data_IF_714189495460
#
_entry.id   IF_714189495460
#
_cell.length_a   1.000
_cell.length_b   1.000
_cell.length_c   1.000
_cell.angle_alpha   90.00
_cell.angle_beta   90.00
_cell.angle_gamma   90.00
#
_symmetry.space_group_name_H-M   'P 1'
#
loop_
_entity.id
_entity.type
_entity.pdbx_description
1 polymer ?
#
# COMPACT_ATOMS: atom_id res chain seq x y z
N UNK A 1 29.01 -55.88 2.90
CA UNK A 1 28.56 -56.19 4.18
C UNK A 1 29.56 -57.14 5.24
N UNK A 2 30.06 -55.95 6.59
CA UNK A 2 30.95 -56.45 7.68
C UNK A 2 31.42 -54.99 8.10
N UNK A 3 30.66 -54.72 8.88
CA UNK A 3 31.19 -53.62 10.56
C UNK A 3 32.45 -54.89 11.25
N UNK A 4 32.80 -53.35 11.86
CA UNK A 4 32.96 -53.96 13.31
C UNK A 4 33.89 -52.61 14.11
N UNK A 5 32.84 -51.91 14.68
CA UNK A 5 32.98 -50.63 16.11
C UNK A 5 34.06 -51.21 16.79
N UNK A 6 35.49 -50.38 17.52
CA UNK A 6 35.93 -49.98 19.02
C UNK A 6 35.60 -48.80 19.33
N UNK A 7 34.98 -48.25 19.70
CA UNK A 7 35.18 -46.84 20.72
C UNK A 7 36.22 -47.05 21.91
N UNK A 8 36.77 -46.34 22.75
CA UNK A 8 37.26 -45.86 23.30
C UNK A 8 37.93 -44.26 23.54
N UNK A 9 36.77 -43.21 24.23
CA UNK A 9 36.85 -42.14 25.35
C UNK A 9 38.20 -41.94 26.08
N UNK A 10 38.59 -40.55 26.18
CA UNK A 10 39.43 -40.25 27.19
C UNK A 10 38.90 -38.80 27.45
N UNK A 11 38.20 -38.41 28.33
CA UNK A 11 37.73 -37.03 29.47
C UNK A 11 38.97 -36.63 30.19
N UNK A 12 39.02 -35.32 29.91
CA UNK A 12 39.62 -34.37 31.17
C UNK A 12 39.85 -33.33 31.05
N UNK A 13 38.85 -32.46 31.63
CA UNK A 13 38.86 -31.87 32.27
C UNK A 13 39.83 -31.30 33.59
N UNK A 14 39.88 -30.19 34.00
CA UNK A 14 39.30 -28.59 34.86
C UNK A 14 40.45 -27.57 34.51
N UNK A 15 40.19 -26.88 34.40
CA UNK A 15 40.37 -25.40 34.83
C UNK A 15 41.34 -23.86 35.16
N UNK A 16 41.18 -23.04 35.45
CA UNK A 16 41.45 -21.82 36.19
C UNK A 16 42.65 -20.57 35.76
N UNK A 17 42.22 -19.61 35.53
CA UNK A 17 41.72 -18.55 36.12
C UNK A 17 42.56 -17.53 35.81
N UNK A 18 41.66 -16.32 35.72
CA UNK A 18 41.57 -14.74 36.06
C UNK A 18 40.69 -13.94 35.13
N UNK A 19 39.82 -13.59 36.29
CA UNK A 19 39.23 -12.58 35.80
C UNK A 19 39.55 -11.03 35.74
N UNK A 20 39.75 -10.32 34.86
CA UNK A 20 39.78 -9.18 34.87
C UNK A 20 38.58 -8.16 34.98
N UNK A 21 37.98 -8.19 36.16
CA UNK A 21 36.66 -7.00 35.81
C UNK A 21 37.04 -5.58 36.19
N UNK A 22 36.80 -5.21 35.15
CA UNK A 22 36.83 -3.61 34.48
C UNK A 22 35.37 -2.93 34.78
N UNK A 23 35.19 -2.21 35.50
CA UNK A 23 33.39 -2.01 35.83
C UNK A 23 33.15 -1.01 35.16
N UNK A 24 32.12 -1.27 34.95
CA UNK A 24 30.90 -0.56 33.53
C UNK A 24 30.87 1.17 33.62
N UNK A 25 30.80 1.46 32.13
CA UNK A 25 30.15 2.70 31.40
C UNK A 25 28.97 1.86 31.04
N UNK A 26 27.36 1.96 31.20
CA UNK A 26 26.76 2.32 31.39
C UNK A 26 26.24 3.17 30.11
N UNK A 27 26.45 2.86 28.77
CA UNK A 27 26.23 3.24 27.58
C UNK A 27 24.70 2.60 27.27
N UNK A 28 23.48 3.58 27.59
CA UNK A 28 22.02 2.75 26.92
C UNK A 28 22.19 2.78 26.20
N UNK A 29 21.78 1.49 24.97
CA UNK A 29 21.75 0.94 23.76
C UNK A 29 20.30 1.54 23.55
N UNK A 30 20.28 2.12 22.76
CA UNK A 30 18.46 2.65 22.27
C UNK A 30 18.49 1.75 21.50
N UNK A 31 17.52 0.89 22.24
CA UNK A 31 16.51 -0.36 21.46
C UNK A 31 16.06 0.17 19.63
N UNK A 32 16.80 -0.83 19.29
CA UNK A 32 16.38 -0.55 17.63
C UNK A 32 14.60 -0.07 16.86
N UNK A 33 15.15 1.04 16.80
CA UNK A 33 13.39 1.03 16.78
C UNK A 33 12.59 0.46 15.09
N UNK A 34 11.63 0.47 15.68
CA UNK A 34 10.99 -0.42 14.42
C UNK A 34 10.72 0.51 12.83
N UNK A 35 11.64 0.54 12.18
CA UNK A 35 11.71 0.61 10.50
C UNK A 35 10.89 1.56 10.57
N UNK A 36 10.17 3.14 10.92
CA UNK A 36 8.95 3.03 10.26
C UNK A 36 9.22 3.84 9.30
N UNK A 37 8.04 3.44 8.26
CA UNK A 37 7.85 3.53 6.97
C UNK A 37 8.08 5.33 7.12
N UNK A 38 8.60 5.70 5.95
CA UNK A 38 8.88 6.91 5.08
C UNK A 38 7.37 7.99 5.75
N UNK A 39 7.41 8.99 6.64
CA UNK A 39 5.78 9.35 6.42
C UNK A 39 6.03 10.04 4.80
N UNK A 40 4.64 9.95 4.16
CA UNK A 40 3.77 10.48 2.96
C UNK A 40 3.77 11.85 3.68
N UNK A 41 4.18 13.04 3.35
CA UNK A 41 4.03 14.22 3.83
C UNK A 41 2.44 14.65 3.55
N UNK A 42 1.64 14.27 4.63
CA UNK A 42 -0.20 14.60 4.73
C UNK A 42 0.25 15.87 4.82
N UNK A 43 0.31 16.77 3.53
CA UNK A 43 0.47 17.98 3.32
C UNK A 43 -1.30 18.36 3.53
N UNK A 44 -1.36 18.82 4.38
CA UNK A 44 -3.28 19.04 4.67
C UNK A 44 -3.29 20.35 3.95
N UNK A 45 -3.44 20.53 2.82
CA UNK A 45 -4.20 21.59 1.96
C UNK A 45 -5.03 20.74 0.88
N UNK A 46 -6.15 20.00 1.29
CA UNK A 46 -6.87 19.63 0.58
C UNK A 46 -8.19 20.67 -0.10
N UNK A 47 -7.07 21.16 -1.37
CA UNK A 47 -8.38 22.10 -2.21
C UNK A 47 -8.40 20.89 -3.48
N UNK A 48 -9.86 20.96 -3.61
CA UNK A 48 -10.34 20.69 -4.94
C UNK A 48 -9.49 21.52 -6.39
N UNK A 49 -9.09 20.83 -7.25
CA UNK A 49 -7.92 21.10 -7.89
C UNK A 49 -6.84 21.22 -8.28
N UNK A 50 -5.94 20.87 -7.06
CA UNK A 50 -4.99 19.86 -6.95
C UNK A 50 -4.60 18.63 -8.05
N UNK A 51 -2.99 18.99 -8.50
CA UNK A 51 -3.25 17.95 -9.69
C UNK A 51 -2.32 16.94 -8.89
N UNK A 52 -2.30 15.63 -8.93
CA UNK A 52 -1.63 14.88 -8.66
C UNK A 52 0.05 14.63 -8.56
N UNK A 53 0.69 14.29 -7.97
CA UNK A 53 2.17 14.55 -7.96
C UNK A 53 2.29 13.23 -9.03
N UNK A 54 3.43 14.13 -10.12
CA UNK A 54 4.09 13.03 -11.18
C UNK A 54 4.96 12.00 -11.15
N UNK A 55 5.50 11.92 -9.78
CA UNK A 55 6.77 10.99 -9.22
C UNK A 55 6.44 10.73 -7.47
N UNK A 56 6.34 9.39 -6.87
CA UNK A 56 6.46 8.97 -5.83
C UNK A 56 7.97 8.51 -5.32
N UNK A 57 8.59 8.76 -4.09
CA UNK A 57 9.26 8.07 -3.62
C UNK A 57 9.39 6.79 -3.23
N UNK A 58 9.84 5.42 -3.42
CA UNK A 58 9.52 4.14 -2.15
C UNK A 58 10.78 3.39 -2.23
N UNK A 59 11.32 2.98 -1.32
CA UNK A 59 12.35 2.48 -1.10
C UNK A 59 13.43 2.55 -2.19
N UNK A 60 14.29 4.21 -1.69
CA UNK A 60 14.87 5.08 -2.51
C UNK A 60 14.79 4.81 -4.16
N UNK A 61 13.58 4.46 -4.36
CA UNK A 61 13.05 4.50 -5.89
C UNK A 61 12.10 5.43 -6.60
N UNK A 62 12.24 6.62 -7.63
CA UNK A 62 11.62 6.96 -7.86
C UNK A 62 10.55 6.49 -9.12
N UNK A 63 9.64 5.95 -8.58
CA UNK A 63 7.86 5.79 -9.41
C UNK A 63 7.20 7.07 -10.27
N UNK A 64 6.44 6.70 -10.69
CA UNK A 64 6.20 7.57 -12.04
C UNK A 64 5.05 7.16 -12.42
N UNK A 65 3.59 8.47 -11.65
CA UNK A 65 2.10 8.39 -12.21
C UNK A 65 2.15 7.85 -13.61
N UNK A 66 1.59 6.58 -13.61
CA UNK A 66 0.85 5.61 -14.39
C UNK A 66 -0.10 5.33 -15.05
N UNK A 67 -1.14 6.25 -14.20
CA UNK A 67 -2.38 5.95 -14.01
C UNK A 67 -3.21 6.80 -13.35
N UNK A 68 -4.42 7.05 -13.30
CA UNK A 68 -5.14 7.41 -12.48
C UNK A 68 -6.51 6.81 -12.28
N UNK A 69 -7.10 6.08 -11.24
CA UNK A 69 -8.36 5.17 -11.20
C UNK A 69 -8.89 5.35 -10.54
N UNK A 70 -9.99 6.16 -11.25
CA UNK A 70 -11.51 6.28 -10.67
C UNK A 70 -12.22 4.78 -9.95
N UNK A 71 -12.57 4.91 -8.70
CA UNK A 71 -13.84 4.19 -7.98
C UNK A 71 -14.55 4.76 -7.21
N UNK A 72 -15.72 3.91 -6.89
CA UNK A 72 -16.38 4.09 -5.97
C UNK A 72 -16.97 2.84 -6.03
N UNK A 73 -17.52 3.00 -4.39
CA UNK A 73 -18.55 1.89 -3.73
C UNK A 73 -19.69 2.59 -2.45
N UNK A 74 -20.60 1.47 -2.40
CA UNK A 74 -21.17 1.83 -1.38
C UNK A 74 -20.96 0.20 -0.45
N UNK A 75 -21.35 1.20 0.92
CA UNK A 75 -21.07 0.62 1.71
C UNK A 75 -22.87 -0.19 2.01
N UNK A 76 -23.75 0.89 1.43
CA UNK A 76 -25.19 0.52 1.86
C UNK A 76 -26.12 1.17 0.93
N UNK A 77 -27.34 1.12 0.67
CA UNK A 77 -27.98 2.17 -0.16
C UNK A 77 -28.09 3.61 -0.05
N UNK A 78 -27.78 4.11 1.07
CA UNK A 78 -27.37 5.50 1.70
C UNK A 78 -25.78 5.83 2.21
N UNK A 79 -24.76 5.16 2.03
CA UNK A 79 -23.39 5.63 2.12
C UNK A 79 -22.38 5.01 1.60
N UNK A 80 -21.49 5.35 1.38
CA UNK A 80 -20.24 4.93 0.16
C UNK A 80 -19.82 6.23 0.16
N UNK A 81 -18.65 5.91 -1.12
CA UNK A 81 -17.49 7.11 -1.48
C UNK A 81 -16.92 7.21 -2.65
N UNK A 82 -17.06 8.08 -3.31
CA UNK A 82 -15.87 7.54 -4.63
C UNK A 82 -14.41 8.48 -4.56
N UNK A 83 -14.17 8.30 -5.85
CA UNK A 83 -12.98 9.35 -5.47
C UNK A 83 -11.71 8.13 -6.52
N UNK A 84 -10.45 9.20 -6.81
CA UNK A 84 -9.36 8.71 -7.34
C UNK A 84 -8.32 7.95 -6.64
N UNK A 85 -7.65 7.27 -7.19
CA UNK A 85 -6.67 6.65 -6.45
C UNK A 85 -5.33 6.61 -7.69
N UNK A 86 -4.09 7.03 -7.60
CA UNK A 86 -2.57 7.04 -8.50
C UNK A 86 -2.33 5.65 -8.47
N UNK A 87 -1.44 5.37 -9.66
CA UNK A 87 -0.71 4.07 -9.83
C UNK A 87 0.04 4.84 -10.08
N UNK A 88 1.55 4.43 -9.55
CA UNK A 88 2.52 4.77 -9.16
C UNK A 88 3.72 3.33 -9.51
N UNK A 89 4.54 3.55 -10.57
CA UNK A 89 5.37 2.14 -11.21
C UNK A 89 7.10 2.49 -11.95
N UNK A 90 7.50 1.87 -11.39
CA UNK A 90 9.12 1.82 -11.23
C UNK A 90 9.38 2.32 -13.35
N UNK A 91 9.75 2.85 -13.73
CA UNK A 91 9.76 3.14 -15.32
C UNK A 91 10.72 2.46 -15.77
N UNK A 92 11.98 1.67 -15.12
CA UNK A 92 12.38 0.37 -14.98
C UNK A 92 12.31 -0.75 -15.73
N UNK A 93 11.47 -1.32 -14.54
CA UNK A 93 10.41 -2.79 -14.72
C UNK A 93 9.39 -2.30 -15.74
N UNK A 94 8.79 -1.04 -15.93
CA UNK A 94 8.19 -0.98 -17.42
C UNK A 94 8.60 -1.25 -18.71
N UNK A 95 9.60 -0.96 -18.90
CA UNK A 95 10.84 -0.84 -19.97
C UNK A 95 10.79 -2.32 -20.04
N UNK A 96 11.83 -3.01 -19.05
CA UNK A 96 12.12 -4.15 -18.73
C UNK A 96 11.07 -5.61 -19.65
N UNK A 97 9.84 -5.04 -18.81
CA UNK A 97 8.75 -5.91 -19.05
C UNK A 97 8.39 -5.94 -20.37
N UNK A 98 7.93 -4.81 -21.10
CA UNK A 98 7.48 -4.36 -22.43
C UNK A 98 8.83 -5.35 -23.59
N UNK A 99 9.63 -5.49 -23.04
CA UNK A 99 11.04 -6.01 -23.61
C UNK A 99 11.19 -7.35 -23.72
N UNK A 100 10.74 -7.97 -22.43
CA UNK A 100 11.26 -9.18 -22.07
C UNK A 100 9.58 -10.22 -22.29
N UNK A 101 8.42 -9.85 -22.04
CA UNK A 101 7.34 -10.35 -21.94
C UNK A 101 6.27 -9.88 -22.94
N UNK A 102 6.54 -8.58 -23.33
CA UNK A 102 5.31 -8.60 -24.63
C UNK A 102 4.09 -7.19 -23.72
N UNK A 103 3.92 -6.68 -24.81
CA UNK A 103 2.72 -5.56 -24.41
C UNK A 103 1.68 -6.07 -23.87
N UNK A 104 1.31 -7.21 -24.51
CA UNK A 104 -0.19 -8.56 -23.56
C UNK A 104 -0.37 -8.27 -22.52
N UNK A 105 0.82 -8.93 -21.65
CA UNK A 105 1.38 -8.90 -20.25
C UNK A 105 0.54 -7.32 -19.68
N UNK A 106 1.12 -6.55 -19.86
CA UNK A 106 1.23 -5.20 -19.29
C UNK A 106 -0.53 -5.19 -19.38
N UNK A 107 -1.66 -5.82 -20.58
CA UNK A 107 -2.75 -5.14 -19.79
C UNK A 107 -3.47 -5.90 -18.98
N UNK A 108 -2.86 -7.31 -19.00
CA UNK A 108 -3.02 -8.87 -17.79
C UNK A 108 -2.98 -7.86 -16.48
N UNK A 109 -1.85 -6.69 -16.40
CA UNK A 109 -1.05 -6.35 -15.09
C UNK A 109 -2.07 -5.53 -14.75
N UNK A 110 -2.14 -4.30 -15.90
CA UNK A 110 -3.60 -3.07 -15.53
C UNK A 110 -4.85 -3.98 -15.22
N UNK A 111 -5.47 -5.13 -15.82
CA UNK A 111 -6.49 -5.21 -15.30
C UNK A 111 -7.01 -6.05 -13.58
N UNK A 112 -5.41 -6.72 -13.64
CA UNK A 112 -5.32 -7.23 -11.92
C UNK A 112 -4.89 -5.90 -11.25
N UNK A 113 -4.38 -5.19 -11.29
CA UNK A 113 -4.52 -3.82 -10.88
C UNK A 113 -5.65 -3.13 -10.16
N UNK A 114 -6.47 -3.20 -11.35
CA UNK A 114 -7.63 -2.52 -11.21
C UNK A 114 -8.82 -3.54 -10.27
N UNK A 115 -8.55 -4.94 -10.30
CA UNK A 115 -9.67 -6.11 -10.19
C UNK A 115 -9.13 -5.62 -8.15
N UNK A 116 -7.79 -5.62 -7.78
CA UNK A 116 -7.64 -5.76 -6.45
C UNK A 116 -7.70 -4.66 -5.73
N UNK A 117 -7.81 -3.27 -6.55
CA UNK A 117 -7.78 -2.08 -5.81
C UNK A 117 -9.27 -2.16 -5.69
N UNK A 118 -10.51 -2.41 -6.66
CA UNK A 118 -11.54 -2.24 -6.44
C UNK A 118 -12.46 -3.22 -5.16
N UNK A 119 -11.86 -4.07 -5.06
CA UNK A 119 -11.85 -5.37 -3.77
C UNK A 119 -11.33 -4.43 -2.41
N UNK A 120 -10.07 -3.86 -2.64
CA UNK A 120 -9.49 -3.17 -1.60
C UNK A 120 -9.97 -1.71 -1.24
N UNK A 121 -11.04 -0.82 -1.97
CA UNK A 121 -11.79 -0.06 -1.73
C UNK A 121 -13.28 -0.19 -1.45
N UNK A 122 -13.82 -1.78 -1.49
CA UNK A 122 -15.05 -2.01 -1.22
C UNK A 122 -14.93 -2.55 0.18
N UNK A 123 -14.07 -3.16 0.43
CA UNK A 123 -13.28 -3.32 2.28
C UNK A 123 -13.10 -2.39 2.92
N UNK A 124 -12.29 -1.40 2.28
CA UNK A 124 -11.43 0.18 2.86
C UNK A 124 -13.29 0.84 3.38
N UNK A 125 -14.42 0.94 2.57
CA UNK A 125 -15.58 1.42 2.42
C UNK A 125 -15.95 0.99 3.52
N UNK A 126 -16.39 -0.29 3.79
CA UNK A 126 -17.63 -1.21 4.89
C UNK A 126 -16.96 -0.84 6.28
N UNK A 127 -15.35 -0.97 6.03
CA UNK A 127 -14.04 -0.88 7.51
C UNK A 127 -14.47 0.88 7.75
N UNK A 128 -15.37 2.27 6.87
CA UNK A 128 -15.36 3.19 7.22
C UNK A 128 -16.68 3.68 7.61
N UNK A 129 -16.46 4.40 9.11
CA UNK A 129 -17.32 4.52 9.85
C UNK A 129 -18.23 6.34 9.30
N UNK A 130 -19.16 5.74 7.77
CA UNK A 130 -19.55 7.06 6.76
C UNK A 130 -20.71 7.66 7.85
N UNK A 131 -20.61 7.73 8.76
CA UNK A 131 -22.30 8.43 9.47
C UNK A 131 -21.48 9.88 10.14
N UNK A 132 -22.52 10.30 10.02
CA UNK A 132 -22.38 11.89 10.34
C UNK A 132 -21.28 12.40 11.71
N UNK A 133 -20.64 13.03 11.98
CA UNK A 133 -19.57 13.20 12.81
C UNK A 133 -20.57 14.49 14.03
N UNK A 134 -20.85 14.43 14.81
CA UNK A 134 -22.04 14.99 15.35
C UNK A 134 -20.81 15.97 16.45
N UNK A 135 -19.84 15.38 16.01
CA UNK A 135 -18.65 16.72 17.00
C UNK A 135 -17.58 17.32 16.64
N UNK A 136 -17.91 17.22 15.07
CA UNK A 136 -17.05 18.21 14.52
C UNK A 136 -17.10 19.66 14.55
N UNK A 137 -16.32 20.33 14.45
CA UNK A 137 -16.59 21.51 14.42
C UNK A 137 -17.03 22.34 13.11
N UNK A 138 -17.10 21.58 11.51
CA UNK A 138 -17.65 21.89 10.68
C UNK A 138 -17.37 20.71 9.52
N UNK A 139 -18.00 21.36 8.19
CA UNK A 139 -18.11 20.29 7.39
C UNK A 139 -16.63 19.67 6.89
N UNK A 140 -15.43 20.89 6.79
CA UNK A 140 -14.71 20.48 6.30
C UNK A 140 -13.77 19.89 7.24
N UNK A 141 -13.80 19.52 8.28
CA UNK A 141 -13.12 18.37 9.60
C UNK A 141 -13.76 17.12 9.55
N UNK A 142 -14.87 16.99 9.06
CA UNK A 142 -15.95 16.02 8.78
C UNK A 142 -15.55 15.43 7.89
N UNK A 143 -15.37 16.44 6.72
CA UNK A 143 -14.55 15.00 5.79
C UNK A 143 -13.04 15.24 5.47
N UNK A 144 -12.13 16.05 6.01
CA UNK A 144 -10.77 15.50 6.40
C UNK A 144 -10.88 14.31 7.21
N UNK A 145 -11.25 14.45 8.33
CA UNK A 145 -11.55 12.68 9.18
C UNK A 145 -11.98 11.45 8.52
N UNK A 146 -12.88 11.64 7.71
CA UNK A 146 -13.72 10.90 6.59
C UNK A 146 -12.43 10.18 5.61
N UNK A 147 -11.76 11.22 4.91
CA UNK A 147 -10.79 11.34 3.93
C UNK A 147 -9.66 10.31 4.71
N UNK A 148 -9.02 10.58 5.78
CA UNK A 148 -8.16 9.92 6.45
C UNK A 148 -8.27 8.70 6.94
N UNK A 149 -9.99 8.64 7.59
CA UNK A 149 -10.18 7.25 7.78
C UNK A 149 -10.14 5.86 6.34
N UNK A 150 -10.75 6.17 5.41
CA UNK A 150 -10.94 6.01 4.23
C UNK A 150 -9.76 5.60 3.35
N UNK A 151 -8.88 6.74 3.47
CA UNK A 151 -7.15 6.57 3.38
C UNK A 151 -6.38 5.50 3.58
N UNK A 152 -6.62 5.22 5.11
CA UNK A 152 -5.57 5.02 5.88
C UNK A 152 -6.18 2.89 5.70
N UNK A 153 -7.57 3.01 5.75
CA UNK A 153 -8.03 1.45 5.23
C UNK A 153 -7.95 1.03 3.81
N UNK A 154 -7.97 1.69 2.97
CA UNK A 154 -7.55 1.56 1.73
C UNK A 154 -6.20 1.23 1.71
N UNK A 155 -4.91 1.84 2.55
CA UNK A 155 -3.64 1.40 2.07
C UNK A 155 -3.19 0.16 3.20
N UNK A 156 -4.05 -0.09 4.33
CA UNK A 156 -4.22 -1.53 4.89
C UNK A 156 -4.81 -2.57 3.83
N UNK A 157 -6.03 -2.26 3.01
CA UNK A 157 -6.86 -3.68 2.41
C UNK A 157 -5.95 -3.98 0.88
N UNK A 158 -5.04 -2.51 0.73
CA UNK A 158 -4.32 -2.88 -0.28
C UNK A 158 -3.02 -3.49 -0.27
N UNK A 159 -2.80 -3.47 0.58
CA UNK A 159 -1.26 -3.83 1.43
C UNK A 159 -0.69 -5.18 0.65
N UNK A 160 -1.56 -6.42 1.12
CA UNK A 160 -1.02 -7.62 0.81
C UNK A 160 -1.76 -8.36 -0.72
N UNK A 161 -2.55 -8.07 -1.57
CA UNK A 161 -2.63 -7.54 -2.97
C UNK A 161 -1.85 -7.16 -3.55
N UNK A 162 -1.17 -6.11 -3.46
CA UNK A 162 0.11 -5.21 -3.86
C UNK A 162 1.26 -6.04 -3.74
N UNK A 163 2.04 -6.57 -1.98
CA UNK A 163 2.57 -7.33 -2.28
C UNK A 163 2.94 -8.53 -3.08
N UNK A 164 1.89 -9.35 -3.16
CA UNK A 164 1.77 -10.21 -3.87
C UNK A 164 1.55 -10.04 -5.19
N UNK A 165 1.59 -9.19 -6.30
CA UNK A 165 1.30 -8.72 -7.13
C UNK A 165 2.86 -8.12 -7.94
N UNK A 166 3.18 -7.71 -6.82
CA UNK A 166 5.13 -7.24 -6.95
C UNK A 166 5.48 -8.40 -6.96
N UNK A 167 5.53 -9.35 -5.88
CA UNK A 167 6.52 -10.38 -6.04
C UNK A 167 6.20 -11.91 -7.01
N UNK A 168 5.07 -12.08 -8.00
CA UNK A 168 4.69 -12.00 -8.70
C UNK A 168 5.12 -11.80 -10.26
N UNK A 169 5.15 -10.56 -10.20
CA UNK A 169 5.38 -9.78 -11.32
C UNK A 169 6.50 -9.23 -11.96
N UNK A 170 7.36 -9.21 -10.08
CA UNK A 170 8.85 -8.32 -10.52
C UNK A 170 8.28 -6.74 -11.03
N UNK A 171 6.84 -6.09 -10.88
CA UNK A 171 6.74 -4.53 -11.24
C UNK A 171 6.57 -4.17 -9.57
N UNK A 172 7.89 -3.25 -9.98
CA UNK A 172 7.77 -2.34 -8.55
C UNK A 172 6.90 -1.23 -8.73
N UNK A 173 5.92 -1.09 -8.16
CA UNK A 173 4.58 -0.33 -8.12
C UNK A 173 4.04 0.00 -7.04
N UNK A 174 3.23 1.15 -6.46
CA UNK A 174 2.47 1.75 -5.60
C UNK A 174 0.97 2.32 -5.76
N UNK A 175 0.07 1.70 -4.77
CA UNK A 175 -1.39 2.42 -5.29
C UNK A 175 -1.62 3.48 -4.10
N UNK A 176 -1.90 4.62 -4.37
CA UNK A 176 -2.12 5.32 -3.18
C UNK A 176 -3.64 5.87 -3.45
N UNK A 177 -4.53 6.42 -2.73
CA UNK A 177 -5.84 7.22 -2.23
C UNK A 177 -5.59 8.52 -2.69
N UNK A 178 -5.72 9.22 -3.69
CA UNK A 178 -5.94 10.57 -3.82
C UNK A 178 -6.92 11.38 -3.45
N UNK A 179 -6.68 11.70 -2.16
CA UNK A 179 -7.44 12.72 -1.02
C UNK A 179 -8.50 13.43 -1.65
N UNK A 180 -7.77 14.57 -2.57
CA UNK A 180 -8.19 15.92 -2.93
C UNK A 180 -9.80 15.07 -3.78
N UNK A 181 -9.54 14.21 -4.13
CA UNK A 181 -10.85 13.49 -5.56
C UNK A 181 -12.02 12.89 -4.53
N UNK A 182 -12.06 12.67 -3.01
CA UNK A 182 -12.84 11.68 -2.52
C UNK A 182 -14.13 12.72 -2.09
N UNK A 183 -15.25 11.62 -2.39
CA UNK A 183 -16.52 12.43 -2.32
C UNK A 183 -17.11 11.53 -1.81
N UNK A 184 -18.14 11.86 -0.07
CA UNK A 184 -18.88 10.41 0.79
C UNK A 184 -19.89 11.31 0.38
N UNK A 185 -20.85 10.31 0.33
CA UNK A 185 -22.03 10.09 0.42
C UNK A 185 -22.68 9.64 1.53
N UNK A 186 -24.04 10.28 2.47
CA UNK A 186 -24.29 10.07 3.50
C UNK A 186 -26.03 9.93 3.35
N UNK A 187 -26.76 10.11 2.66
CA UNK A 187 -27.99 10.32 2.82
C UNK A 187 -28.35 9.63 0.84
N UNK A 188 -27.62 8.62 0.38
CA UNK A 188 -27.98 8.08 -0.96
C UNK A 188 -26.49 7.86 -1.63
N UNK A 189 -26.24 6.16 -1.45
CA UNK A 189 -25.72 5.94 -2.74
C UNK A 189 -26.03 4.82 -3.87
N UNK A 190 -25.69 5.48 -4.77
CA UNK A 190 -25.81 4.56 -6.13
C UNK A 190 -24.83 4.71 -6.98
N UNK A 191 -23.80 4.50 -6.47
CA UNK A 191 -22.90 3.84 -7.65
C UNK A 191 -22.68 3.05 -8.19
N UNK A 192 -23.34 3.24 -9.68
CA UNK A 192 -22.95 2.07 -10.47
C UNK A 192 -21.21 1.76 -10.49
N UNK A 193 -21.02 0.89 -10.46
CA UNK A 193 -20.05 0.13 -10.56
C UNK A 193 -19.16 0.61 -12.34
N UNK A 194 -18.44 1.58 -11.82
CA UNK A 194 -18.09 2.64 -12.98
C UNK A 194 -17.01 1.49 -14.20
N UNK A 195 -17.58 0.68 -15.10
CA UNK A 195 -17.42 0.24 -16.10
C UNK A 195 -16.14 0.87 -16.50
N UNK A 196 -14.88 0.19 -16.90
CA UNK A 196 -13.50 0.46 -17.52
C UNK A 196 -14.48 0.97 -19.11
N UNK A 197 -13.79 1.99 -19.00
CA UNK A 197 -13.96 3.07 -21.21
C UNK A 197 -13.30 1.95 -21.80
N UNK A 198 -13.90 1.31 -22.41
CA UNK A 198 -13.09 0.41 -23.68
C UNK A 198 -13.16 1.85 -24.70
N UNK A 199 -12.11 2.58 -24.84
CA UNK A 199 -11.66 3.31 -26.01
C UNK A 199 -12.18 2.29 -27.18
N UNK A 200 -13.30 2.20 -27.72
CA UNK A 200 -13.04 1.54 -29.09
C UNK A 200 -14.10 1.69 -29.46
N UNK A 201 -14.98 2.87 -29.67
CA UNK A 201 -15.73 3.64 -30.33
C UNK A 201 -15.26 4.91 -31.26
N UNK A 202 -14.23 4.83 -32.20
CA UNK A 202 -14.32 5.74 -32.58
C UNK A 202 -13.88 5.59 -33.99
N UNK A 203 -14.85 5.09 -35.22
CA UNK A 203 -14.46 4.78 -36.71
C UNK A 203 -16.17 5.50 -37.14
N UNK A 204 -15.75 6.97 -37.64
CA UNK A 204 -16.55 7.32 -38.58
C UNK A 204 -15.30 7.90 -39.26
#
# INVERSE_FOLDING_TARGET
MKSNLKFLIGIAFIALTACSTQQAKQETEPLSTPEKLPPITDDSSQKSGQNPPLTLIKEDKTLNLVRIMDGGACKNDFQGAKGSFLIYADPVDIKRIKEDKGPQIFSDFENKIQTFSTQALQEAINATNLNEDPFSLGADEAQEKLTKQLSNNFRSSIANPLKLFQEETTMTINVVPFAPSFIFYQQGCEITHLEPENENNKAI
#
